data_IF_769011241834
#
_entry.id   IF_769011241834
#
_cell.length_a   1.000
_cell.length_b   1.000
_cell.length_c   1.000
_cell.angle_alpha   90.00
_cell.angle_beta   90.00
_cell.angle_gamma   90.00
#
_symmetry.space_group_name_H-M   'P 1'
#
loop_
_entity.id
_entity.type
_entity.pdbx_description
1 polymer ?
#
# COMPACT_ATOMS: atom_id res chain seq x y z
N UNK A 1 11.86 4.25 -22.21
CA UNK A 1 10.38 3.73 -21.52
C UNK A 1 10.48 3.17 -20.13
N UNK A 2 9.42 3.33 -19.59
CA UNK A 2 9.69 2.34 -18.38
C UNK A 2 8.39 1.53 -18.16
N UNK A 3 8.63 0.73 -18.32
CA UNK A 3 7.72 -0.85 -18.17
C UNK A 3 7.23 -0.93 -16.34
N UNK A 4 5.60 -0.90 -16.43
CA UNK A 4 4.72 -0.86 -15.52
C UNK A 4 3.85 -2.23 -15.24
N UNK A 5 4.17 -2.71 -14.80
CA UNK A 5 3.00 -4.19 -13.96
C UNK A 5 2.09 -3.75 -12.75
N UNK A 6 0.95 -4.59 -12.99
CA UNK A 6 -0.31 -4.28 -11.92
C UNK A 6 -0.22 -5.73 -11.21
N UNK A 7 -0.17 -5.45 -9.79
CA UNK A 7 -0.39 -7.34 -9.32
C UNK A 7 -1.18 -7.20 -8.10
N UNK A 8 -2.31 -7.90 -8.04
CA UNK A 8 -3.04 -7.71 -6.96
C UNK A 8 -2.29 -8.35 -6.08
N UNK A 9 -2.93 -7.58 -4.28
CA UNK A 9 -2.49 -8.44 -3.10
C UNK A 9 -3.58 -8.69 -1.83
N UNK A 10 -3.97 -9.65 -2.21
CA UNK A 10 -5.06 -10.35 -1.88
C UNK A 10 -4.33 -10.22 0.33
N UNK A 11 -3.75 -10.92 0.57
CA UNK A 11 -3.40 -11.60 1.92
C UNK A 11 -2.60 -10.93 2.58
N UNK A 12 -1.18 -10.01 1.96
CA UNK A 12 -0.04 -10.12 2.22
C UNK A 12 0.31 -8.58 2.21
N UNK A 13 -0.41 -7.88 2.28
CA UNK A 13 -0.77 -6.48 2.39
C UNK A 13 0.46 -5.27 3.24
N UNK A 14 0.59 -6.04 4.35
CA UNK A 14 1.61 -5.31 5.02
C UNK A 14 3.28 -5.60 4.67
N UNK A 15 3.49 -6.72 4.01
CA UNK A 15 4.95 -7.06 3.60
C UNK A 15 4.73 -6.40 2.32
N UNK A 16 4.12 -6.02 1.47
CA UNK A 16 4.41 -5.29 0.22
C UNK A 16 4.38 -3.60 0.64
N UNK A 17 3.93 -3.38 1.58
CA UNK A 17 3.92 -1.83 1.84
C UNK A 17 5.06 -2.06 2.64
N UNK A 18 5.62 -2.49 3.55
CA UNK A 18 7.00 -2.96 4.00
C UNK A 18 8.31 -2.99 3.40
N UNK A 19 7.75 -3.85 1.76
CA UNK A 19 8.99 -3.97 0.65
C UNK A 19 9.09 -2.57 -0.10
N UNK A 20 7.97 -1.57 -0.45
CA UNK A 20 7.64 -0.60 -1.35
C UNK A 20 8.40 0.67 -0.30
N UNK A 21 8.70 0.67 0.86
CA UNK A 21 9.17 1.52 1.70
C UNK A 21 10.03 1.07 2.40
N UNK A 22 11.12 0.26 1.79
CA UNK A 22 12.74 -0.68 2.08
C UNK A 22 13.69 0.72 2.15
N UNK A 23 13.91 1.29 2.86
CA UNK A 23 14.91 2.22 2.84
C UNK A 23 16.11 1.97 1.67
N UNK A 24 16.74 0.47 1.39
CA UNK A 24 17.63 0.40 0.52
C UNK A 24 17.14 0.42 -0.76
N UNK A 25 15.72 0.98 -1.11
CA UNK A 25 15.40 1.01 -2.43
C UNK A 25 14.59 2.24 -2.74
N UNK A 26 14.91 3.19 -1.91
CA UNK A 26 14.28 4.40 -1.69
C UNK A 26 14.66 5.59 -1.60
N UNK A 27 16.51 4.97 -1.57
CA UNK A 27 17.20 6.26 -0.99
C UNK A 27 17.17 6.76 0.63
N UNK A 28 17.37 5.50 1.28
CA UNK A 28 17.05 6.15 2.80
C UNK A 28 15.52 6.89 2.97
N UNK A 29 14.49 6.53 2.39
CA UNK A 29 12.97 7.03 2.26
C UNK A 29 12.77 8.03 2.06
N UNK A 30 13.75 8.68 1.17
CA UNK A 30 13.44 10.36 0.68
C UNK A 30 12.36 10.47 -0.18
N UNK A 31 12.44 8.61 -1.27
CA UNK A 31 11.39 9.08 -2.34
C UNK A 31 9.94 8.34 -1.87
N UNK A 32 9.47 8.08 -0.62
CA UNK A 32 8.39 7.58 -0.46
C UNK A 32 8.07 9.17 0.07
N UNK A 33 6.87 9.39 -1.26
CA UNK A 33 5.47 10.08 -0.45
C UNK A 33 4.39 9.40 -0.85
N UNK A 34 3.35 10.27 0.56
CA UNK A 34 1.64 9.37 0.34
C UNK A 34 1.51 10.50 0.38
N UNK A 35 -0.25 10.05 -0.20
CA UNK A 35 -1.17 11.32 -0.09
C UNK A 35 -2.71 10.77 0.31
N UNK A 36 -3.02 11.64 1.85
CA UNK A 36 -3.93 10.75 2.42
C UNK A 36 -4.02 9.49 2.87
N UNK A 37 -2.89 8.81 2.95
CA UNK A 37 -2.73 7.52 3.22
C UNK A 37 -1.38 6.93 3.89
N UNK A 38 -1.27 7.33 4.85
CA UNK A 38 0.43 7.51 5.48
C UNK A 38 0.83 6.12 5.66
N UNK A 39 2.06 5.45 5.41
CA UNK A 39 2.61 3.86 5.14
C UNK A 39 2.60 3.13 6.65
N UNK A 40 2.35 3.29 7.58
CA UNK A 40 2.49 3.42 8.96
C UNK A 40 0.96 2.91 9.41
N UNK A 41 0.35 3.81 8.26
CA UNK A 41 -1.40 3.42 9.13
C UNK A 41 -2.02 2.80 7.61
N UNK A 42 -1.32 2.46 6.70
CA UNK A 42 -2.11 2.21 5.47
C UNK A 42 -2.41 1.05 5.75
N UNK A 43 -2.40 -0.46 6.12
CA UNK A 43 -2.78 -1.67 6.12
C UNK A 43 -4.62 -1.17 7.27
N UNK A 44 -4.39 -0.45 8.40
CA UNK A 44 -5.57 -0.24 8.18
C UNK A 44 -6.67 0.05 7.64
N UNK A 45 -6.12 1.27 7.10
CA UNK A 45 -7.38 2.02 6.24
C UNK A 45 -8.22 1.54 4.88
N UNK A 46 -6.62 0.70 4.34
CA UNK A 46 -7.16 -0.57 3.37
C UNK A 46 -8.42 -1.73 3.81
N UNK A 47 -8.11 -2.25 5.05
CA UNK A 47 -9.29 -3.19 5.50
C UNK A 47 -10.29 -2.20 6.05
N UNK A 48 -9.70 -1.30 6.47
CA UNK A 48 -11.29 -0.54 6.42
C UNK A 48 -12.08 -0.30 5.30
N UNK A 49 -11.65 0.23 4.08
CA UNK A 49 -11.86 -0.21 2.55
C UNK A 49 -12.55 -1.02 2.71
N UNK A 50 -12.09 -2.44 2.59
CA UNK A 50 -12.44 -3.43 2.14
C UNK A 50 -13.70 -4.10 3.04
N UNK A 51 -13.75 -3.41 4.45
CA UNK A 51 -15.10 -3.61 4.96
C UNK A 51 -16.32 -2.60 4.72
N UNK A 52 -15.91 -1.44 4.11
CA UNK A 52 -16.55 -0.80 3.82
C UNK A 52 -17.55 -1.22 2.69
N UNK A 53 -16.42 -1.22 1.56
CA UNK A 53 -17.29 -1.56 0.01
C UNK A 53 -18.23 -3.29 -0.11
N UNK A 54 -17.82 -3.99 1.17
CA UNK A 54 -18.46 -5.12 1.70
C UNK A 54 -19.86 -4.88 1.82
N UNK A 55 -20.02 -4.05 3.01
CA UNK A 55 -21.04 -3.78 3.80
C UNK A 55 -21.87 -2.50 2.65
N UNK A 56 -21.26 -2.25 1.77
CA UNK A 56 -22.20 -1.34 0.83
C UNK A 56 -22.50 -2.10 -0.71
N UNK A 57 -22.72 -3.01 -0.75
CA UNK A 57 -22.33 -4.23 -1.84
C UNK A 57 -23.74 -4.99 -1.13
N UNK A 58 -24.00 -5.56 -0.33
CA UNK A 58 -25.24 -6.16 0.26
C UNK A 58 -25.90 -4.97 0.68
#
# INVERSE_FOLDING_TARGET
MAITKIRPIKSTLNLAIDYITNSEKTDEKVLVSSFKCHPATAHIQFMKTRKIIFYSIF
#
